data_IF_484334705373
#
_entry.id   IF_484334705373
#
_cell.length_a   1.000
_cell.length_b   1.000
_cell.length_c   1.000
_cell.angle_alpha   90.00
_cell.angle_beta   90.00
_cell.angle_gamma   90.00
#
_symmetry.space_group_name_H-M   'P 1'
#
loop_
_entity.id
_entity.type
_entity.pdbx_description
1 polymer ?
#
# COMPACT_ATOMS: atom_id res chain seq x y z
N UNK A 1 -6.47 -5.36 19.92
CA UNK A 1 -5.23 -6.55 18.71
C UNK A 1 -5.71 -7.74 19.56
N UNK A 2 -6.58 -8.73 18.87
CA UNK A 2 -6.93 -9.91 19.60
C UNK A 2 -5.96 -11.34 18.88
N UNK A 3 -5.08 -11.13 19.69
CA UNK A 3 -3.94 -11.90 19.88
C UNK A 3 -5.17 -13.39 19.93
N UNK A 4 -4.57 -14.44 19.28
CA UNK A 4 -5.02 -15.78 19.20
C UNK A 4 -4.55 -17.06 19.94
N UNK A 5 -4.96 -17.26 21.09
CA UNK A 5 -4.48 -18.39 22.04
C UNK A 5 -4.56 -19.82 21.20
N UNK A 6 -5.40 -19.92 20.26
CA UNK A 6 -5.23 -21.26 19.95
C UNK A 6 -3.83 -21.49 18.93
N UNK A 7 -3.62 -20.69 18.12
CA UNK A 7 -1.92 -20.90 17.07
C UNK A 7 -1.15 -20.39 18.15
N UNK A 8 -1.23 -19.79 19.06
CA UNK A 8 0.00 -20.06 20.25
C UNK A 8 0.36 -21.23 21.11
N UNK A 9 -0.85 -22.26 21.02
CA UNK A 9 -0.93 -23.10 22.08
C UNK A 9 -0.21 -24.35 20.90
N UNK A 10 -0.65 -23.96 19.73
CA UNK A 10 -0.13 -25.37 18.72
C UNK A 10 1.00 -25.01 18.87
N UNK A 11 1.74 -23.86 18.83
CA UNK A 11 3.35 -23.82 18.42
C UNK A 11 4.52 -23.98 20.13
N UNK A 12 3.96 -24.99 20.96
CA UNK A 12 4.36 -24.39 22.80
C UNK A 12 6.01 -24.99 22.08
N UNK A 13 6.50 -25.20 20.95
CA UNK A 13 7.98 -25.77 20.97
C UNK A 13 8.45 -24.65 20.55
N UNK A 14 7.90 -23.59 19.88
CA UNK A 14 9.06 -22.35 19.49
C UNK A 14 9.24 -20.82 20.84
N UNK A 15 8.25 -20.74 21.83
CA UNK A 15 8.24 -19.94 22.84
C UNK A 15 8.40 -20.66 24.23
N UNK A 16 9.01 -20.14 25.00
CA UNK A 16 9.63 -20.35 26.25
C UNK A 16 8.55 -19.71 27.40
N UNK A 17 7.84 -18.93 26.82
CA UNK A 17 7.07 -17.83 27.91
C UNK A 17 5.69 -18.12 27.41
N UNK A 18 4.20 -18.27 28.70
CA UNK A 18 3.18 -18.20 28.41
C UNK A 18 2.42 -17.29 27.45
N UNK A 19 1.81 -17.37 26.69
CA UNK A 19 0.51 -16.70 26.02
C UNK A 19 0.46 -15.21 26.59
N UNK A 20 0.37 -15.18 27.97
CA UNK A 20 -0.01 -14.15 29.08
C UNK A 20 1.69 -13.21 28.85
N UNK A 21 2.45 -13.66 28.97
CA UNK A 21 3.96 -13.20 29.04
C UNK A 21 3.99 -12.49 27.70
N UNK A 22 3.89 -13.50 26.67
CA UNK A 22 4.26 -12.92 25.17
C UNK A 22 3.47 -11.85 24.96
N UNK A 23 1.96 -11.79 25.54
CA UNK A 23 0.61 -10.58 25.01
C UNK A 23 1.67 -9.39 25.96
N UNK A 24 2.20 -9.71 27.68
CA UNK A 24 2.34 -8.46 28.09
C UNK A 24 3.76 -7.86 27.56
N UNK A 25 4.66 -8.34 26.83
CA UNK A 25 5.97 -8.14 26.38
C UNK A 25 5.64 -7.47 25.26
N UNK A 26 4.40 -7.61 24.77
CA UNK A 26 4.33 -6.82 22.68
C UNK A 26 3.74 -5.43 23.64
N UNK A 27 3.04 -5.29 24.59
CA UNK A 27 2.04 -4.39 25.11
C UNK A 27 3.00 -3.62 25.96
N UNK A 28 4.02 -3.89 26.63
CA UNK A 28 4.90 -3.20 27.55
C UNK A 28 6.28 -2.70 26.38
N UNK A 29 6.72 -3.54 25.34
CA UNK A 29 7.47 -3.08 24.64
C UNK A 29 7.33 -2.32 23.50
N UNK A 30 6.21 -1.94 23.21
CA UNK A 30 5.43 -0.67 22.69
C UNK A 30 5.51 0.60 23.22
N UNK A 31 6.20 0.82 23.93
CA UNK A 31 6.48 1.85 25.00
C UNK A 31 7.69 1.83 25.67
N UNK A 32 8.84 1.40 25.88
CA UNK A 32 9.49 0.76 26.73
C UNK A 32 10.85 1.90 25.94
N UNK A 33 10.64 2.46 24.50
CA UNK A 33 11.43 3.57 24.28
C UNK A 33 10.76 4.82 24.15
N UNK A 34 10.02 5.24 24.15
CA UNK A 34 8.91 6.27 23.58
C UNK A 34 8.23 7.21 24.77
N UNK A 35 8.82 8.31 25.50
CA UNK A 35 8.30 9.26 26.53
C UNK A 35 6.99 9.13 26.87
N UNK A 36 5.94 9.18 27.16
CA UNK A 36 4.36 9.61 27.54
C UNK A 36 3.81 10.76 27.02
N UNK A 37 5.18 11.88 26.26
CA UNK A 37 4.84 12.68 25.59
C UNK A 37 4.53 12.02 24.35
N UNK A 38 5.75 12.02 23.76
CA UNK A 38 5.86 11.11 22.54
C UNK A 38 4.55 10.00 22.03
N UNK A 39 4.07 9.29 23.03
CA UNK A 39 2.83 7.82 23.14
C UNK A 39 1.61 9.52 23.02
N UNK A 40 1.72 10.29 24.07
CA UNK A 40 0.15 11.33 23.33
C UNK A 40 0.25 12.24 22.17
N UNK A 41 1.41 12.43 21.80
CA UNK A 41 1.44 13.17 19.93
C UNK A 41 0.97 12.10 19.13
N UNK A 42 1.55 10.60 19.16
CA UNK A 42 1.05 9.84 18.56
C UNK A 42 -0.17 9.49 18.27
N UNK A 43 -1.27 9.44 19.45
CA UNK A 43 -2.39 9.10 19.77
C UNK A 43 -3.39 10.08 19.09
N UNK A 44 -2.58 11.38 19.64
CA UNK A 44 -3.45 12.55 19.04
C UNK A 44 -3.39 12.67 17.53
N UNK A 45 -2.21 12.28 16.89
CA UNK A 45 -2.12 12.68 15.30
C UNK A 45 -3.23 11.25 14.42
N UNK A 46 -2.92 9.98 14.90
CA UNK A 46 -3.32 8.60 14.32
C UNK A 46 -4.95 8.29 15.21
N UNK A 47 -4.88 8.65 16.26
CA UNK A 47 -6.05 8.04 17.44
C UNK A 47 -4.85 6.72 17.94
N UNK A 48 -5.60 6.35 19.34
CA UNK A 48 -5.15 5.42 19.82
C UNK A 48 -5.92 4.00 18.91
N UNK A 49 -5.09 3.42 17.86
CA UNK A 49 -5.16 2.33 16.95
C UNK A 49 -5.24 1.43 17.67
N UNK A 50 -5.37 1.12 19.16
CA UNK A 50 -5.48 -0.27 19.79
C UNK A 50 -6.95 0.20 20.60
N UNK A 51 -7.20 1.10 21.32
CA UNK A 51 -8.46 1.28 21.26
C UNK A 51 -9.54 0.42 21.66
N UNK A 52 -9.75 0.55 20.25
CA UNK A 52 -10.08 -0.79 19.30
C UNK A 52 -9.59 -1.66 19.60
N UNK A 53 -9.69 -2.49 21.01
CA UNK A 53 -9.50 -3.74 20.92
C UNK A 53 -10.60 -5.05 20.02
N UNK A 54 -11.47 -4.27 19.73
CA UNK A 54 -12.50 -5.35 18.85
C UNK A 54 -11.63 -4.66 17.84
N UNK A 55 -12.07 -5.94 16.73
CA UNK A 55 -11.78 -6.10 15.62
C UNK A 55 -12.33 -4.69 14.16
N UNK A 56 -12.45 -3.38 14.76
CA UNK A 56 -13.07 -2.76 14.15
C UNK A 56 -12.95 -2.48 12.94
N UNK A 57 -11.15 -2.54 12.91
CA UNK A 57 -10.65 -2.30 10.74
C UNK A 57 -11.48 -3.18 10.60
N UNK A 58 -11.48 -4.34 10.94
CA UNK A 58 -12.51 -5.37 9.92
C UNK A 58 -14.05 -5.37 10.17
N UNK A 59 -14.46 -4.87 11.05
CA UNK A 59 -16.17 -4.48 11.14
C UNK A 59 -16.93 -4.25 10.22
N UNK A 60 -16.16 -2.87 9.42
CA UNK A 60 -16.53 -3.30 7.98
C UNK A 60 -16.04 -4.27 7.14
N UNK A 61 -16.75 -5.27 7.57
CA UNK A 61 -16.51 -6.24 6.43
C UNK A 61 -17.22 -5.50 5.59
N UNK A 62 -16.75 -4.20 4.47
CA UNK A 62 -17.42 -3.61 3.59
C UNK A 62 -18.09 -4.96 2.75
N UNK A 63 -19.45 -4.38 2.57
CA UNK A 63 -20.52 -5.83 2.80
C UNK A 63 -20.06 -6.49 1.18
N UNK A 64 -20.61 -7.64 0.56
CA UNK A 64 -20.04 -7.86 -0.95
C UNK A 64 -20.48 -7.20 -1.48
N UNK A 65 -21.87 -6.53 -1.51
CA UNK A 65 -22.19 -5.39 -2.30
C UNK A 65 -21.43 -4.15 -2.74
N UNK A 66 -20.97 -3.33 -1.23
CA UNK A 66 -19.83 -2.00 -1.29
C UNK A 66 -18.21 -2.99 -1.49
N UNK A 67 -18.33 -4.39 -2.12
CA UNK A 67 -16.64 -4.79 -2.41
C UNK A 67 -16.64 -4.79 -4.35
N UNK A 68 -18.19 -5.04 -4.15
CA UNK A 68 -18.26 -5.73 -5.81
C UNK A 68 -18.92 -4.11 -6.39
N UNK A 69 -19.24 -2.89 -5.79
CA UNK A 69 -19.28 -1.92 -6.77
C UNK A 69 -18.00 -1.35 -7.38
N UNK A 70 -18.95 -1.08 -8.62
CA UNK A 70 -18.25 -0.52 -9.94
C UNK A 70 -18.35 0.72 -10.07
N UNK A 71 -17.25 1.21 -10.88
CA UNK A 71 -17.49 3.03 -11.13
C UNK A 71 -19.28 3.12 -11.99
N UNK A 72 -19.85 4.23 -11.31
CA UNK A 72 -21.31 4.53 -12.07
C UNK A 72 -20.82 5.29 -12.65
N UNK A 73 -21.70 6.19 -13.53
CA UNK A 73 -21.61 7.06 -14.68
C UNK A 73 -21.02 6.77 -15.95
N UNK A 74 -21.36 7.07 -16.96
CA UNK A 74 -20.35 7.01 -18.45
C UNK A 74 -18.69 7.86 -18.54
N UNK A 75 -18.91 9.00 -17.93
CA UNK A 75 -17.64 9.86 -17.80
C UNK A 75 -17.05 9.69 -16.41
N UNK A 76 -15.72 9.65 -16.14
CA UNK A 76 -15.05 9.40 -14.71
C UNK A 76 -15.26 10.98 -14.39
N UNK A 77 -15.42 11.14 -13.18
CA UNK A 77 -15.36 12.36 -12.50
C UNK A 77 -13.62 12.52 -12.15
N UNK A 78 -13.27 13.05 -13.07
CA UNK A 78 -11.58 14.05 -12.96
C UNK A 78 -11.39 15.23 -12.26
N UNK A 79 -12.41 16.01 -11.67
CA UNK A 79 -13.13 16.81 -10.94
C UNK A 79 -12.08 16.50 -9.32
N UNK A 80 -12.11 15.38 -9.01
CA UNK A 80 -11.58 15.33 -7.90
C UNK A 80 -9.87 15.07 -7.92
N UNK A 81 -9.40 14.83 -9.05
CA UNK A 81 -7.71 14.98 -8.82
C UNK A 81 -7.57 16.50 -9.31
N UNK A 82 -8.38 17.68 -9.83
CA UNK A 82 -7.85 18.98 -10.50
C UNK A 82 -6.72 19.74 -9.39
N UNK A 83 -6.53 19.19 -8.07
CA UNK A 83 -5.85 20.33 -7.37
C UNK A 83 -3.56 19.32 -7.16
N UNK A 84 -4.40 18.72 -7.19
CA UNK A 84 -2.77 17.90 -7.19
C UNK A 84 -2.19 17.23 -8.65
N UNK A 85 -3.32 17.79 -10.00
CA UNK A 85 -2.59 17.77 -11.08
C UNK A 85 -1.85 19.20 -11.72
N UNK A 86 -2.91 20.22 -10.94
CA UNK A 86 -2.78 21.80 -11.30
C UNK A 86 -1.46 22.43 -10.42
N UNK A 87 -1.31 21.56 -9.20
CA UNK A 87 -0.25 22.43 -8.13
C UNK A 87 0.53 21.53 -8.06
N UNK A 88 1.91 21.78 -8.18
CA UNK A 88 3.25 21.28 -7.48
C UNK A 88 3.62 21.35 -6.34
N UNK A 89 3.74 20.35 -5.65
CA UNK A 89 4.19 20.21 -4.13
C UNK A 89 5.56 19.71 -3.83
N UNK A 90 6.39 20.91 -3.93
CA UNK A 90 7.86 20.48 -4.18
C UNK A 90 8.33 20.06 -2.96
N UNK A 91 8.05 20.50 -2.11
CA UNK A 91 8.43 20.24 -0.37
C UNK A 91 8.06 18.53 -0.46
N UNK A 92 6.73 18.53 -0.21
CA UNK A 92 6.19 17.06 -0.68
C UNK A 92 6.62 15.60 -1.61
N UNK A 93 7.39 16.44 -2.89
CA UNK A 93 7.42 15.35 -3.70
C UNK A 93 9.05 15.13 -3.07
N UNK A 94 9.89 16.24 -2.67
CA UNK A 94 10.92 16.15 -1.99
C UNK A 94 11.32 15.41 -0.83
N UNK A 95 10.04 15.12 -0.26
CA UNK A 95 10.38 14.12 1.16
C UNK A 95 9.76 13.08 0.64
N UNK A 96 8.83 12.56 -0.30
CA UNK A 96 8.51 11.70 -0.72
C UNK A 96 10.02 10.81 -1.36
N UNK A 97 10.41 10.97 -2.17
CA UNK A 97 11.71 10.71 -2.78
C UNK A 97 13.23 10.44 -1.88
N UNK A 98 13.05 11.46 -0.51
CA UNK A 98 13.84 11.03 0.38
C UNK A 98 13.58 9.68 1.14
N UNK A 99 11.98 9.70 1.64
CA UNK A 99 12.13 8.65 2.19
C UNK A 99 11.51 7.09 1.51
N UNK A 100 11.40 7.42 -0.05
CA UNK A 100 11.62 6.22 -0.57
C UNK A 100 13.21 5.38 -0.80
N UNK A 101 14.48 6.52 -0.96
CA UNK A 101 15.41 6.46 -0.71
C UNK A 101 16.01 5.39 0.34
N UNK A 102 15.42 5.95 1.73
CA UNK A 102 15.51 5.58 3.01
C UNK A 102 14.80 4.13 3.17
N UNK A 103 13.81 4.40 2.51
CA UNK A 103 12.85 2.40 2.72
C UNK A 103 13.83 1.68 1.65
N UNK A 104 14.44 1.90 1.02
CA UNK A 104 15.50 1.02 -0.25
C UNK A 104 16.47 0.52 0.93
N UNK A 105 17.16 1.40 1.05
CA UNK A 105 18.40 1.26 2.02
C UNK A 105 17.85 1.02 3.23
N UNK A 106 16.90 0.79 3.83
CA UNK A 106 16.72 -0.14 5.00
C UNK A 106 16.25 -1.52 4.73
N UNK A 107 15.77 -1.43 3.47
CA UNK A 107 15.67 -3.44 3.06
C UNK A 107 16.76 -3.77 2.60
N UNK A 108 17.80 -3.21 1.76
CA UNK A 108 18.93 -3.84 1.53
C UNK A 108 19.97 -4.31 2.62
N UNK A 109 19.89 -3.00 3.43
CA UNK A 109 20.45 -3.08 4.65
C UNK A 109 20.58 -4.26 5.73
N UNK A 110 18.83 -4.62 5.59
CA UNK A 110 18.35 -5.28 6.68
C UNK A 110 19.08 -6.87 5.72
N UNK A 111 18.62 -6.83 4.31
CA UNK A 111 18.39 -8.26 3.28
C UNK A 111 19.13 -8.12 2.29
N UNK A 112 20.46 -7.85 2.32
CA UNK A 112 21.33 -7.84 0.48
C UNK A 112 21.35 -8.34 -0.25
N UNK A 113 20.38 -9.67 -0.06
CA UNK A 113 19.64 -9.83 -1.49
C UNK A 113 18.06 -10.22 -1.49
N UNK A 114 17.63 -9.73 -1.03
CA UNK A 114 16.49 -8.81 -0.91
C UNK A 114 16.18 -9.12 -2.39
N UNK A 115 14.79 -9.92 -3.14
CA UNK A 115 14.20 -9.76 -4.64
C UNK A 115 13.51 -8.56 -4.68
N UNK A 116 13.49 -7.69 -5.29
CA UNK A 116 12.64 -6.24 -4.75
C UNK A 116 11.97 -5.94 -6.58
N UNK A 117 10.38 -6.13 -6.00
CA UNK A 117 9.55 -5.77 -7.69
C UNK A 117 9.03 -4.38 -6.64
N UNK A 118 8.87 -3.86 -7.44
CA UNK A 118 8.05 -2.16 -7.68
C UNK A 118 6.98 -1.93 -8.58
N UNK A 119 6.04 -2.02 -8.04
CA UNK A 119 5.24 -2.19 -9.06
C UNK A 119 4.38 -0.75 -9.26
N UNK A 120 3.62 -0.08 -10.60
CA UNK A 120 3.09 0.55 -10.83
C UNK A 120 1.38 -0.39 -10.90
N UNK A 121 0.20 0.51 -9.85
CA UNK A 121 -0.78 -0.49 -10.62
C UNK A 121 -2.07 0.36 -11.20
N UNK A 122 -2.61 -0.44 -11.99
CA UNK A 122 -3.13 -0.11 -13.15
C UNK A 122 -4.91 1.13 -12.65
N UNK A 123 -4.81 2.48 -13.55
CA UNK A 123 -5.41 3.00 -13.35
C UNK A 123 -6.82 3.17 -14.23
N UNK A 124 -7.52 3.54 -13.81
CA UNK A 124 -9.08 3.26 -14.86
C UNK A 124 -8.59 3.91 -16.12
N UNK A 125 -8.66 3.63 -17.54
CA UNK A 125 -8.04 3.81 -18.46
C UNK A 125 -8.49 5.18 -19.07
N UNK A 126 -9.91 5.14 -19.44
CA UNK A 126 -10.68 6.40 -19.66
C UNK A 126 -10.34 7.42 -18.71
N UNK A 127 -9.98 7.24 -17.51
CA UNK A 127 -9.63 8.38 -16.23
C UNK A 127 -8.38 9.10 -16.72
N UNK A 128 -7.26 7.65 -16.93
CA UNK A 128 -6.19 8.00 -17.46
C UNK A 128 -5.91 9.34 -18.90
N UNK A 129 -6.85 8.55 -19.56
CA UNK A 129 -7.13 9.39 -21.07
C UNK A 129 -7.53 10.75 -20.78
N UNK A 130 -8.33 10.56 -20.02
CA UNK A 130 -8.90 12.52 -20.41
C UNK A 130 -8.13 13.28 -19.22
N UNK A 131 -7.05 12.71 -18.64
CA UNK A 131 -6.11 13.67 -17.55
C UNK A 131 -5.26 13.46 -18.13
N UNK A 132 -4.23 12.86 -19.42
CA UNK A 132 -2.95 12.32 -19.92
C UNK A 132 -2.21 13.37 -20.35
N UNK A 133 -2.65 14.42 -21.08
CA UNK A 133 -1.53 15.78 -21.36
C UNK A 133 -1.41 16.64 -19.83
N UNK A 134 -1.87 16.41 -18.60
CA UNK A 134 -1.28 17.01 -17.35
C UNK A 134 -0.44 16.30 -16.71
N UNK A 135 -0.39 14.83 -16.80
CA UNK A 135 -0.06 13.45 -16.20
C UNK A 135 1.64 13.51 -17.10
N UNK A 136 1.80 13.37 -17.77
CA UNK A 136 2.52 13.62 -19.18
C UNK A 136 3.87 13.55 -18.60
N UNK A 137 3.91 15.74 -18.11
CA UNK A 137 5.26 16.00 -17.30
C UNK A 137 5.82 15.09 -16.20
N UNK A 138 4.86 15.17 -15.50
CA UNK A 138 4.92 13.52 -14.00
C UNK A 138 5.49 12.66 -14.16
N UNK A 139 4.83 12.32 -15.20
CA UNK A 139 5.06 10.66 -15.95
C UNK A 139 6.65 10.68 -15.94
N UNK A 140 7.28 11.18 -16.88
CA UNK A 140 8.78 11.64 -17.34
C UNK A 140 9.62 12.07 -15.74
N UNK A 141 9.11 12.78 -15.36
CA UNK A 141 9.48 12.82 -13.76
C UNK A 141 9.56 11.64 -12.89
N UNK A 142 8.64 11.51 -12.84
CA UNK A 142 8.48 9.51 -11.89
C UNK A 142 9.67 8.47 -12.21
N UNK A 143 9.61 8.89 -13.69
CA UNK A 143 10.15 7.55 -14.11
C UNK A 143 11.88 8.33 -14.21
N UNK A 144 12.03 8.95 -13.67
CA UNK A 144 13.64 9.35 -14.38
C UNK A 144 14.19 8.94 -12.44
N UNK A 145 12.98 9.46 -11.61
CA UNK A 145 13.47 8.62 -9.99
C UNK A 145 13.58 7.40 -9.86
N UNK A 146 12.47 6.42 -10.06
CA UNK A 146 12.88 5.42 -10.26
C UNK A 146 13.90 4.58 -10.90
N UNK A 147 14.20 5.31 -12.41
CA UNK A 147 15.39 5.13 -13.21
C UNK A 147 17.02 5.15 -12.79
N UNK A 148 16.77 6.20 -11.46
CA UNK A 148 17.64 6.49 -10.46
C UNK A 148 18.14 5.81 -9.55
N UNK A 149 17.11 5.31 -8.97
CA UNK A 149 17.37 4.80 -8.11
C UNK A 149 18.03 3.19 -8.34
N UNK A 150 17.52 2.49 -9.35
CA UNK A 150 17.62 1.43 -10.03
C UNK A 150 19.18 1.06 -10.30
N UNK A 151 19.94 2.48 -10.39
CA UNK A 151 21.33 2.28 -10.68
C UNK A 151 21.71 2.09 -9.16
N UNK A 152 21.68 2.80 -8.35
CA UNK A 152 21.98 2.40 -6.90
C UNK A 152 21.70 1.09 -6.15
N UNK A 153 20.18 0.26 -6.24
CA UNK A 153 19.41 -0.49 -5.82
C UNK A 153 18.82 -1.61 -6.68
N UNK A 154 19.16 -2.98 -6.43
CA UNK A 154 18.87 -3.51 -7.53
C UNK A 154 17.14 -4.38 -7.62
N UNK A 155 16.06 -3.65 -7.87
CA UNK A 155 14.88 -4.03 -8.01
C UNK A 155 14.32 -4.02 -9.87
N UNK A 156 13.85 -4.90 -9.88
CA UNK A 156 12.49 -5.12 -10.78
C UNK A 156 11.28 -3.95 -10.75
N UNK A 157 11.55 -3.00 -12.22
CA UNK A 157 9.80 -1.95 -12.00
C UNK A 157 9.01 -2.86 -12.98
N UNK A 158 8.20 -2.82 -12.84
CA UNK A 158 7.22 -3.55 -13.39
C UNK A 158 5.90 -2.22 -13.18
N UNK A 159 6.02 -1.50 -14.73
CA UNK A 159 4.36 -0.96 -14.88
C UNK A 159 3.30 -1.24 -15.96
N UNK A 160 2.30 -1.21 -14.56
CA UNK A 160 0.83 -2.03 -15.07
C UNK A 160 0.16 -1.27 -14.97
N UNK A 161 -0.07 -0.23 -15.42
CA UNK A 161 -0.81 1.51 -15.47
C UNK A 161 -1.85 1.26 -16.43
N UNK A 162 -1.12 0.53 -17.53
CA UNK A 162 -2.26 -0.05 -18.65
C UNK A 162 -2.14 -1.33 -19.44
N UNK A 163 -2.54 -2.31 -18.06
CA UNK A 163 -2.62 -3.25 -18.53
C UNK A 163 -4.02 -3.84 -19.17
N UNK A 164 -4.44 -5.23 -19.11
CA UNK A 164 -5.80 -5.36 -19.79
C UNK A 164 -7.08 -4.88 -18.23
N UNK A 165 -6.40 -5.22 -17.28
CA UNK A 165 -7.51 -4.76 -16.40
C UNK A 165 -7.97 -3.50 -16.06
N UNK A 166 -6.65 -2.64 -16.56
CA UNK A 166 -7.09 -0.77 -16.39
C UNK A 166 -8.52 -0.57 -17.34
N UNK A 167 -8.71 -1.55 -18.39
CA UNK A 167 -9.42 -1.37 -19.93
C UNK A 167 -10.59 -1.70 -19.60
N UNK A 168 -11.21 -2.45 -18.13
CA UNK A 168 -12.24 -2.65 -17.78
C UNK A 168 -13.27 -2.10 -17.10
N UNK A 169 -13.85 -1.59 -16.72
CA UNK A 169 -14.86 -0.40 -16.01
C UNK A 169 -15.37 -1.44 -14.99
N UNK A 170 -15.52 -2.45 -15.07
CA UNK A 170 -16.37 -3.58 -14.05
C UNK A 170 -15.35 -3.90 -12.73
N UNK A 171 -13.73 -3.70 -13.06
CA UNK A 171 -12.70 -3.74 -12.21
C UNK A 171 -12.44 -2.78 -11.41
N UNK A 172 -13.11 -1.49 -11.39
CA UNK A 172 -12.92 -0.20 -10.36
C UNK A 172 -13.52 0.01 -9.44
N UNK A 173 -13.93 0.40 -8.11
CA UNK A 173 -14.32 1.16 -7.33
C UNK A 173 -14.86 2.60 -7.81
N UNK A 174 -13.42 3.38 -8.07
CA UNK A 174 -13.53 4.53 -8.20
C UNK A 174 -12.33 4.45 -9.39
N UNK A 175 -12.13 5.95 -9.91
CA UNK A 175 -11.38 6.17 -11.10
C UNK A 175 -9.49 5.20 -10.90
N UNK A 176 -9.77 5.29 -9.65
CA UNK A 176 -7.92 4.90 -9.06
C UNK A 176 -7.62 3.57 -8.29
N UNK A 177 -9.26 3.03 -7.33
CA UNK A 177 -9.16 2.03 -6.77
C UNK A 177 -9.59 0.93 -7.74
N UNK A 178 -8.90 -0.45 -7.41
CA UNK A 178 -9.80 -1.63 -7.88
C UNK A 178 -10.80 -2.08 -6.64
N UNK A 179 -11.96 -2.33 -7.55
CA UNK A 179 -12.91 -3.47 -6.63
C UNK A 179 -12.47 -4.35 -6.36
N UNK A 180 -13.37 -5.47 -5.62
CA UNK A 180 -13.03 -7.34 -5.71
C UNK A 180 -12.46 -7.72 -6.62
N UNK A 181 -13.76 -7.37 -8.09
CA UNK A 181 -13.23 -8.40 -9.63
C UNK A 181 -11.84 -7.99 -9.72
N UNK A 182 -11.86 -6.37 -10.14
CA UNK A 182 -10.49 -5.81 -10.43
C UNK A 182 -9.37 -6.44 -9.76
N UNK A 183 -9.32 -6.50 -8.38
CA UNK A 183 -8.25 -6.97 -7.31
C UNK A 183 -7.85 -8.41 -7.80
N UNK A 184 -9.23 -9.13 -7.92
CA UNK A 184 -8.98 -11.12 -8.35
C UNK A 184 -8.15 -10.79 -9.78
N UNK A 185 -8.27 -10.44 -10.58
CA UNK A 185 -7.93 -10.64 -11.88
C UNK A 185 -6.79 -10.07 -12.17
N UNK A 186 -6.24 -8.26 -11.22
CA UNK A 186 -4.85 -7.91 -11.10
C UNK A 186 -4.25 -9.40 -10.42
N UNK A 187 -4.55 -9.66 -9.55
CA UNK A 187 -3.58 -10.14 -8.77
C UNK A 187 -2.97 -11.75 -9.55
N UNK A 188 -4.30 -12.19 -10.28
CA UNK A 188 -3.83 -13.32 -11.36
C UNK A 188 -2.95 -12.70 -12.88
N UNK A 189 -3.15 -11.63 -12.84
CA UNK A 189 -2.01 -11.29 -13.97
C UNK A 189 -0.74 -10.77 -13.21
N UNK A 190 -0.61 -10.42 -12.43
CA UNK A 190 0.48 -10.22 -11.43
C UNK A 190 1.14 -11.92 -11.20
N UNK A 191 0.54 -12.51 -10.71
CA UNK A 191 1.09 -14.48 -10.55
C UNK A 191 1.79 -14.85 -11.88
N UNK A 192 1.30 -14.13 -13.01
CA UNK A 192 2.12 -14.41 -14.55
C UNK A 192 3.47 -13.53 -14.36
N UNK A 193 3.54 -12.26 -14.00
CA UNK A 193 4.98 -11.60 -13.71
C UNK A 193 5.77 -12.26 -12.83
N UNK A 194 5.25 -12.22 -11.35
CA UNK A 194 6.30 -12.57 -10.42
C UNK A 194 6.62 -14.12 -10.27
N UNK A 195 5.73 -15.01 -10.29
CA UNK A 195 6.09 -16.38 -10.99
C UNK A 195 6.14 -16.58 -12.05
N UNK A 196 6.90 -15.89 -13.00
CA UNK A 196 7.09 -16.43 -14.47
C UNK A 196 8.48 -17.28 -14.10
N UNK A 197 8.82 -18.29 -14.11
CA UNK A 197 9.71 -19.45 -13.41
C UNK A 197 9.31 -19.98 -12.34
N UNK A 198 8.53 -21.29 -12.65
CA UNK A 198 9.24 -22.37 -11.87
C UNK A 198 8.74 -23.74 -12.75
#
# INVERSE_FOLDING_TARGET
MIFDPHNFAQNKNRYSISFNQYINHILTSRHDKLSEEKINILNDLFGDLHKHNEYSAYYDLIGIEKRVNTLKGDEPDTTKNTRTLNKMFDETIKQNIIYFYQLLDLIYRINPNMKLTLLLIPRYYEAQQSTKKLYEPWKAFFYSIINNANKEYPFQFLDLKDCEVSRDKLCFQDTSHLNYYGAVRFTNLLKSHLFKTI
#
